data_IF_207433753296
#
_entry.id   IF_207433753296
#
_cell.length_a   1.000
_cell.length_b   1.000
_cell.length_c   1.000
_cell.angle_alpha   90.00
_cell.angle_beta   90.00
_cell.angle_gamma   90.00
#
_symmetry.space_group_name_H-M   'P 1'
#
loop_
_entity.id
_entity.type
_entity.pdbx_description
1 polymer ?
#
# COMPACT_ATOMS: atom_id res chain seq x y z
N UNK A 1 -36.93 -19.89 -2.40
CA UNK A 1 -35.87 -20.82 -2.80
C UNK A 1 -34.37 -20.35 -3.76
N UNK A 2 -34.56 -19.89 -4.94
CA UNK A 2 -33.93 -19.05 -5.70
C UNK A 2 -33.27 -17.88 -5.33
N UNK A 3 -34.63 -17.08 -4.90
CA UNK A 3 -34.51 -15.56 -4.50
C UNK A 3 -33.83 -15.40 -3.41
N UNK A 4 -33.40 -16.18 -2.00
CA UNK A 4 -32.65 -16.62 -1.25
C UNK A 4 -31.40 -16.53 -1.08
N UNK A 5 -31.10 -17.89 -1.91
CA UNK A 5 -29.77 -17.93 -2.76
C UNK A 5 -29.07 -16.66 -3.52
N UNK A 6 -29.70 -15.63 -4.18
CA UNK A 6 -29.51 -14.61 -5.06
C UNK A 6 -29.07 -13.55 -3.93
N UNK A 7 -30.13 -13.16 -3.29
CA UNK A 7 -30.67 -12.49 -1.63
C UNK A 7 -29.40 -12.23 -1.44
N UNK A 8 -28.65 -13.33 -0.46
CA UNK A 8 -27.45 -13.61 -0.23
C UNK A 8 -26.41 -13.28 -0.57
N UNK A 9 -25.75 -14.11 -2.39
CA UNK A 9 -25.19 -13.48 -2.86
C UNK A 9 -24.90 -12.12 -3.04
N UNK A 10 -25.98 -11.02 -3.62
CA UNK A 10 -26.02 -9.69 -3.73
C UNK A 10 -25.56 -9.26 -2.60
N UNK A 11 -25.74 -9.44 -1.13
CA UNK A 11 -25.25 -8.87 -0.34
C UNK A 11 -23.79 -8.65 0.48
N UNK A 12 -23.73 -10.66 -0.11
CA UNK A 12 -22.21 -11.02 0.01
C UNK A 12 -21.39 -9.83 -0.46
N UNK A 13 -21.77 -9.84 -2.26
CA UNK A 13 -20.72 -9.05 -3.17
C UNK A 13 -20.94 -7.76 -3.15
N UNK A 14 -21.96 -6.83 -2.56
CA UNK A 14 -22.27 -5.77 -2.52
C UNK A 14 -21.09 -5.06 -1.90
N UNK A 15 -20.53 -5.36 -0.93
CA UNK A 15 -18.64 -4.53 -0.51
C UNK A 15 -17.99 -4.48 -1.88
N UNK A 16 -17.62 -5.54 -2.20
CA UNK A 16 -16.75 -5.69 -3.53
C UNK A 16 -17.29 -4.81 -4.58
N UNK A 17 -18.61 -5.03 -5.33
CA UNK A 17 -18.92 -4.49 -6.09
C UNK A 17 -18.79 -2.51 -6.10
N UNK A 18 -19.32 -2.44 -5.02
CA UNK A 18 -19.43 -1.08 -4.37
C UNK A 18 -17.80 -0.10 -4.35
N UNK A 19 -16.49 -1.14 -4.10
CA UNK A 19 -15.21 -0.78 -4.07
C UNK A 19 -14.70 -0.94 -5.72
N UNK A 20 -14.95 -1.80 -6.10
CA UNK A 20 -14.75 -1.86 -7.63
C UNK A 20 -15.15 -0.51 -8.57
N UNK A 21 -16.77 0.07 -8.43
CA UNK A 21 -17.46 0.88 -9.01
C UNK A 21 -16.53 1.84 -8.66
N UNK A 22 -16.01 2.20 -7.96
CA UNK A 22 -15.40 3.81 -7.14
C UNK A 22 -14.39 3.59 -7.28
N UNK A 23 -13.17 2.76 -7.25
CA UNK A 23 -12.45 2.80 -8.06
C UNK A 23 -12.45 2.99 -9.75
N UNK A 24 -13.13 2.19 -10.15
CA UNK A 24 -13.24 2.52 -11.47
C UNK A 24 -13.29 3.94 -12.14
N UNK A 25 -14.38 4.54 -11.10
CA UNK A 25 -14.84 5.66 -11.26
C UNK A 25 -13.43 6.57 -11.33
N UNK A 26 -12.57 6.34 -10.25
CA UNK A 26 -11.24 7.10 -9.66
C UNK A 26 -10.22 6.92 -10.91
N UNK A 27 -9.98 5.80 -11.82
CA UNK A 27 -9.30 5.63 -12.59
C UNK A 27 -9.75 6.15 -14.01
N UNK A 28 -11.28 6.65 -14.49
CA UNK A 28 -11.46 7.02 -15.50
C UNK A 28 -11.74 8.35 -15.21
N UNK A 29 -11.56 9.09 -14.07
CA UNK A 29 -11.48 10.37 -14.16
C UNK A 29 -9.46 11.31 -13.52
N UNK A 30 -8.96 9.79 -13.00
CA UNK A 30 -7.48 10.33 -13.29
C UNK A 30 -7.10 10.95 -14.21
N UNK A 31 -7.18 10.81 -15.44
CA UNK A 31 -6.62 12.18 -16.24
C UNK A 31 -5.19 12.25 -16.54
N UNK A 32 -4.31 12.99 -16.98
CA UNK A 32 -3.30 13.72 -16.80
C UNK A 32 -3.52 14.87 -15.79
N UNK A 33 -3.19 14.63 -14.77
CA UNK A 33 -2.75 15.85 -13.97
C UNK A 33 -2.01 17.27 -14.68
N UNK A 34 -2.49 17.62 -15.28
CA UNK A 34 -1.99 19.43 -15.73
C UNK A 34 -2.28 20.01 -14.75
N UNK A 35 -1.45 20.08 -13.94
CA UNK A 35 -0.26 21.35 -13.05
C UNK A 35 -0.12 22.25 -13.84
N UNK A 36 -1.07 23.61 -13.34
CA UNK A 36 -0.50 25.34 -13.45
C UNK A 36 0.61 25.17 -13.15
N UNK A 37 2.20 25.39 -13.47
CA UNK A 37 3.20 24.97 -12.48
C UNK A 37 3.00 25.96 -11.53
N UNK A 38 3.13 25.88 -10.21
CA UNK A 38 3.57 27.40 -9.39
C UNK A 38 4.22 28.30 -10.29
N UNK A 39 3.94 29.54 -10.22
CA UNK A 39 4.33 30.62 -10.20
C UNK A 39 5.68 30.59 -9.55
N UNK A 40 6.72 31.22 -10.19
CA UNK A 40 8.23 31.22 -9.54
C UNK A 40 8.33 30.87 -8.38
N UNK A 41 9.52 30.02 -7.76
CA UNK A 41 10.34 29.72 -6.90
C UNK A 41 10.12 30.47 -5.99
N UNK A 42 9.67 30.75 -4.86
CA UNK A 42 9.85 31.40 -3.67
C UNK A 42 10.88 30.89 -3.00
N UNK A 43 12.08 31.73 -2.91
CA UNK A 43 13.71 30.90 -2.50
C UNK A 43 13.11 30.72 -0.39
N UNK A 44 13.78 29.88 -0.60
CA UNK A 44 14.26 29.67 1.33
C UNK A 44 13.84 28.17 1.62
N UNK A 45 13.25 27.08 1.30
CA UNK A 45 12.39 26.46 1.85
C UNK A 45 13.89 25.18 2.39
N UNK A 46 13.99 24.66 3.47
CA UNK A 46 14.98 23.84 4.43
C UNK A 46 14.27 22.25 4.69
N UNK A 47 14.57 21.36 4.43
CA UNK A 47 14.70 19.95 4.27
C UNK A 47 14.94 19.19 5.27
N UNK A 48 14.21 18.59 6.05
CA UNK A 48 15.07 17.36 6.88
C UNK A 48 14.75 16.21 6.32
N UNK A 49 15.52 15.27 5.31
CA UNK A 49 15.12 14.05 5.58
C UNK A 49 15.35 13.38 6.33
N UNK A 50 14.45 12.57 7.33
CA UNK A 50 14.70 11.27 7.86
C UNK A 50 14.48 9.74 7.73
N UNK A 51 15.54 9.16 8.00
CA UNK A 51 15.06 7.63 7.60
C UNK A 51 15.31 7.12 8.61
N UNK A 52 14.10 6.64 9.17
CA UNK A 52 14.38 5.80 10.41
C UNK A 52 14.52 3.95 10.42
N UNK A 53 15.60 3.63 10.92
CA UNK A 53 16.44 2.36 10.86
C UNK A 53 16.44 1.26 12.14
N UNK A 54 16.32 -0.10 12.16
CA UNK A 54 16.14 -0.72 13.02
C UNK A 54 16.87 -2.11 12.37
N UNK A 55 18.36 -2.39 12.87
CA UNK A 55 18.67 -3.67 12.64
C UNK A 55 18.99 -3.90 10.74
N UNK A 56 19.21 -2.66 9.87
CA UNK A 56 19.31 -2.93 8.70
C UNK A 56 20.84 -2.81 8.40
N UNK A 57 20.87 -3.91 7.26
CA UNK A 57 22.87 -4.19 6.34
C UNK A 57 23.43 -2.88 6.45
N UNK A 58 24.68 -2.24 6.86
CA UNK A 58 25.44 -1.37 6.76
C UNK A 58 25.56 -0.81 5.38
N UNK A 59 26.05 -1.73 4.77
CA UNK A 59 26.30 -1.73 3.20
C UNK A 59 24.92 -1.19 2.53
N UNK A 60 23.54 -1.28 3.00
CA UNK A 60 22.24 -1.16 2.42
C UNK A 60 22.06 0.30 2.96
N UNK A 61 22.22 0.86 3.96
CA UNK A 61 21.82 2.14 4.46
C UNK A 61 23.27 2.96 3.92
N UNK A 62 24.50 2.71 3.31
CA UNK A 62 25.56 3.11 3.02
C UNK A 62 25.10 3.56 1.32
N UNK A 63 24.81 2.57 0.65
CA UNK A 63 24.58 2.50 -0.83
C UNK A 63 23.24 3.92 -1.10
N UNK A 64 21.88 3.66 -0.03
CA UNK A 64 20.65 4.48 -0.20
C UNK A 64 20.87 5.93 -0.04
N UNK A 65 21.51 6.18 0.98
CA UNK A 65 22.35 7.38 1.86
C UNK A 65 23.30 8.06 0.58
N UNK A 66 24.31 7.16 0.19
CA UNK A 66 25.11 7.72 -1.35
C UNK A 66 24.54 8.30 -2.48
N UNK A 67 23.00 7.18 -2.78
CA UNK A 67 22.01 7.30 -4.22
C UNK A 67 21.47 9.00 -3.78
N UNK A 68 21.10 9.19 -2.67
CA UNK A 68 20.67 10.65 -1.73
C UNK A 68 21.56 11.75 -2.23
N UNK A 69 22.71 11.14 -1.75
CA UNK A 69 23.50 12.41 -1.48
C UNK A 69 23.92 12.96 -3.28
N UNK A 70 24.05 11.63 -4.28
CA UNK A 70 24.11 12.54 -5.54
C UNK A 70 22.95 12.71 -6.03
N UNK A 71 21.87 12.44 -5.52
CA UNK A 71 20.68 13.23 -6.15
C UNK A 71 20.35 14.41 -5.82
N UNK A 72 20.93 14.62 -4.62
CA UNK A 72 20.52 16.04 -4.31
C UNK A 72 21.54 16.95 -4.62
N UNK A 73 23.22 16.52 -4.65
CA UNK A 73 24.07 17.37 -5.41
C UNK A 73 23.53 17.74 -6.48
N UNK A 74 22.78 17.08 -7.64
CA UNK A 74 22.15 17.84 -8.62
C UNK A 74 21.10 18.69 -8.75
N UNK A 75 20.64 18.50 -7.77
CA UNK A 75 19.42 19.65 -7.01
C UNK A 75 19.83 21.05 -6.46
N UNK A 76 21.03 20.81 -5.97
CA UNK A 76 21.51 22.08 -5.62
C UNK A 76 22.29 22.89 -6.61
N UNK A 77 22.78 22.31 -7.69
CA UNK A 77 22.91 23.16 -8.71
C UNK A 77 22.00 24.04 -9.32
N UNK A 78 20.62 23.91 -9.06
CA UNK A 78 19.29 24.39 -9.41
C UNK A 78 18.58 25.60 -8.44
N UNK A 79 18.68 25.09 -7.53
CA UNK A 79 17.62 25.43 -5.84
C UNK A 79 18.62 25.84 -5.12
N UNK A 80 18.05 26.82 -3.89
CA UNK A 80 18.73 27.64 -2.95
C UNK A 80 18.00 26.53 -1.64
N UNK A 81 17.50 25.32 -1.54
CA UNK A 81 17.30 24.88 -0.65
C UNK A 81 17.89 23.86 -0.15
N UNK A 82 17.47 24.39 1.36
CA UNK A 82 18.77 23.70 2.53
C UNK A 82 18.02 22.12 2.78
N UNK A 83 19.05 20.93 2.71
CA UNK A 83 18.98 20.07 3.16
C UNK A 83 19.73 19.17 3.68
N UNK A 84 19.35 18.32 4.86
CA UNK A 84 19.95 17.94 5.72
C UNK A 84 19.01 16.23 5.72
N UNK A 85 20.33 14.87 5.58
CA UNK A 85 19.50 13.77 5.84
C UNK A 85 19.70 13.39 7.57
N UNK A 86 19.20 12.66 8.23
CA UNK A 86 19.32 12.42 9.25
C UNK A 86 18.83 10.78 9.48
N UNK A 87 19.54 9.46 9.54
CA UNK A 87 19.66 8.32 10.15
C UNK A 87 19.07 8.38 11.64
N UNK A 88 17.84 7.67 12.26
CA UNK A 88 17.14 7.83 13.21
C UNK A 88 17.44 6.07 13.56
N UNK A 89 18.35 5.77 14.84
CA UNK A 89 18.32 4.25 14.78
C UNK A 89 18.05 4.46 16.03
N UNK A 90 17.62 2.93 16.47
CA UNK A 90 17.41 1.99 17.49
C UNK A 90 17.81 1.37 18.00
N UNK A 91 19.42 0.64 17.45
CA UNK A 91 20.32 -0.04 16.93
C UNK A 91 20.79 0.31 18.62
N UNK A 92 22.07 -0.56 18.90
CA UNK A 92 23.05 -0.71 20.15
C UNK A 92 24.30 0.36 19.74
N UNK A 93 25.20 1.27 20.54
CA UNK A 93 26.05 2.24 20.35
C UNK A 93 26.80 1.92 19.41
N UNK A 94 27.14 0.39 19.15
CA UNK A 94 28.31 -0.38 18.43
C UNK A 94 28.31 -0.41 17.19
N UNK A 95 26.69 -0.99 16.66
CA UNK A 95 26.38 -0.77 15.20
C UNK A 95 26.33 0.70 14.82
N UNK A 96 25.64 1.78 16.00
CA UNK A 96 25.54 3.38 15.61
C UNK A 96 27.00 3.92 15.29
N UNK A 97 27.83 3.26 15.88
CA UNK A 97 29.66 3.78 15.40
C UNK A 97 30.02 3.62 14.43
N UNK A 98 29.69 1.92 13.70
CA UNK A 98 30.26 1.60 13.13
C UNK A 98 29.49 2.55 11.73
N UNK A 99 28.12 2.52 11.78
CA UNK A 99 27.45 3.30 10.77
C UNK A 99 27.89 4.83 10.81
N UNK A 100 27.89 5.22 11.54
CA UNK A 100 28.65 6.79 11.82
C UNK A 100 29.98 7.09 10.77
N UNK A 101 31.10 5.86 11.52
CA UNK A 101 32.08 5.97 10.68
C UNK A 101 32.17 5.31 9.22
N UNK A 102 31.05 4.83 8.76
CA UNK A 102 30.98 4.40 7.43
C UNK A 102 30.89 5.64 6.74
N UNK A 103 29.85 6.04 7.33
CA UNK A 103 29.13 7.24 6.61
C UNK A 103 29.98 8.65 6.40
N UNK A 104 30.89 8.99 7.32
CA UNK A 104 31.66 9.93 7.37
C UNK A 104 32.55 9.34 6.66
N UNK A 105 33.02 8.85 5.94
CA UNK A 105 33.79 8.34 4.38
C UNK A 105 32.76 8.68 3.13
N UNK A 106 31.60 8.84 3.25
CA UNK A 106 30.77 9.37 2.01
C UNK A 106 30.79 10.74 1.80
N UNK A 107 31.36 11.25 1.06
CA UNK A 107 31.93 13.03 0.75
C UNK A 107 30.45 13.31 0.13
N UNK A 108 29.64 13.18 1.08
CA UNK A 108 28.14 13.79 0.32
C UNK A 108 27.85 15.83 0.99
N UNK A 109 27.60 16.12 0.09
CA UNK A 109 27.37 17.46 -0.52
C UNK A 109 26.64 17.96 0.50
N UNK A 110 25.27 17.28 0.99
CA UNK A 110 24.58 17.48 2.81
C UNK A 110 24.95 17.18 3.78
N UNK A 111 25.29 17.55 4.61
CA UNK A 111 25.01 16.97 5.93
C UNK A 111 24.17 15.74 6.12
N UNK A 112 25.10 14.80 6.74
CA UNK A 112 24.19 13.06 6.96
C UNK A 112 24.87 12.75 8.07
N UNK A 113 23.67 12.79 9.17
CA UNK A 113 23.26 12.68 10.81
C UNK A 113 23.21 11.62 11.29
N UNK A 114 23.84 10.39 11.72
CA UNK A 114 23.32 9.31 12.70
C UNK A 114 23.24 9.55 13.86
N UNK A 115 21.56 9.43 14.02
CA UNK A 115 20.98 9.79 15.52
C UNK A 115 20.87 9.02 16.02
N UNK A 116 21.35 8.20 17.06
CA UNK A 116 20.78 7.10 18.32
C UNK A 116 19.65 7.75 19.03
N UNK A 117 18.57 6.56 18.86
CA UNK A 117 17.64 6.68 19.95
C UNK A 117 17.49 5.67 21.11
N UNK A 118 17.12 5.80 22.54
CA UNK A 118 16.45 4.83 23.28
C UNK A 118 15.50 5.49 23.41
N UNK A 119 14.31 4.28 23.29
CA UNK A 119 13.16 3.89 24.03
C UNK A 119 12.26 3.13 23.21
N UNK A 120 10.73 3.06 23.54
CA UNK A 120 9.98 2.26 23.04
C UNK A 120 9.45 2.79 21.75
N UNK A 121 8.03 2.02 21.07
CA UNK A 121 8.19 2.48 20.12
C UNK A 121 8.11 2.80 18.57
N UNK A 122 9.32 1.97 18.25
CA UNK A 122 9.49 1.57 16.91
C UNK A 122 9.92 2.51 15.96
N UNK A 123 9.59 2.34 14.37
CA UNK A 123 9.27 3.53 13.57
C UNK A 123 8.96 4.54 13.90
N UNK A 124 7.28 4.48 14.54
CA UNK A 124 6.64 5.80 14.95
C UNK A 124 7.46 6.51 15.68
N UNK A 125 7.99 5.87 16.72
CA UNK A 125 8.87 6.50 18.15
C UNK A 125 10.24 7.38 17.38
N UNK A 126 10.85 6.81 16.58
CA UNK A 126 11.73 7.83 15.62
C UNK A 126 11.45 8.30 14.87
N UNK A 127 10.47 8.73 14.37
CA UNK A 127 9.86 9.56 13.71
C UNK A 127 9.38 10.67 14.65
N UNK A 128 9.11 10.22 15.71
CA UNK A 128 8.42 11.51 16.53
C UNK A 128 9.64 12.10 17.58
N UNK A 129 10.42 11.22 17.61
CA UNK A 129 11.83 12.04 18.48
C UNK A 129 12.34 12.13 17.42
N UNK A 130 12.81 11.99 16.01
CA UNK A 130 13.19 13.08 15.16
C UNK A 130 12.62 14.40 15.12
N UNK A 131 10.80 14.14 15.06
CA UNK A 131 10.28 15.53 14.80
C UNK A 131 10.33 16.79 16.08
N UNK A 132 10.74 15.74 17.60
CA UNK A 132 10.99 16.95 18.68
C UNK A 132 12.19 17.32 18.76
N UNK A 133 13.25 16.66 18.55
CA UNK A 133 14.93 16.55 18.81
C UNK A 133 15.50 17.00 17.91
N UNK A 134 15.51 16.63 16.68
CA UNK A 134 16.37 16.42 16.35
C UNK A 134 16.06 17.45 14.54
N UNK A 135 14.56 17.43 14.35
CA UNK A 135 14.15 18.18 13.07
C UNK A 135 14.37 20.01 13.04
N UNK A 136 14.70 20.43 12.83
CA UNK A 136 15.43 22.44 12.75
C UNK A 136 14.43 22.66 11.60
N UNK A 137 14.27 22.22 10.50
CA UNK A 137 13.93 22.72 9.23
C UNK A 137 12.53 22.98 8.91
N UNK A 138 12.22 23.22 8.34
CA UNK A 138 10.72 24.36 7.97
C UNK A 138 9.62 22.52 7.39
N UNK A 139 10.54 21.88 6.71
CA UNK A 139 9.70 20.55 6.26
C UNK A 139 10.31 19.33 6.54
N UNK A 140 10.03 18.22 7.28
CA UNK A 140 10.09 17.02 7.07
C UNK A 140 9.75 16.31 5.93
N UNK A 141 10.71 15.12 5.73
CA UNK A 141 10.59 14.10 4.33
C UNK A 141 10.71 12.81 4.98
N UNK A 142 10.07 12.40 5.03
CA UNK A 142 9.49 10.55 5.81
C UNK A 142 10.35 9.76 4.72
N UNK A 143 11.35 8.88 4.75
CA UNK A 143 11.71 8.13 3.66
C UNK A 143 12.39 6.76 4.37
N UNK A 144 11.53 5.68 3.60
CA UNK A 144 12.06 4.20 3.87
C UNK A 144 13.46 3.82 3.19
N UNK A 145 14.42 3.28 3.86
CA UNK A 145 15.93 3.09 3.82
C UNK A 145 16.23 2.32 2.06
N UNK A 146 15.01 1.84 1.92
CA UNK A 146 14.98 0.26 0.34
C UNK A 146 14.29 1.34 -0.54
N UNK A 147 13.84 3.19 -0.08
CA UNK A 147 13.15 3.78 -0.96
C UNK A 147 14.42 4.53 -2.06
N UNK A 148 13.86 4.06 -3.40
CA UNK A 148 14.30 4.88 -4.67
C UNK A 148 14.11 6.07 -5.16
N UNK A 149 14.13 7.23 -4.62
CA UNK A 149 13.44 8.86 -5.48
C UNK A 149 14.17 8.83 -6.83
N UNK A 150 13.55 8.85 -7.54
CA UNK A 150 13.57 9.93 -9.36
C UNK A 150 14.21 11.44 -8.65
N UNK A 151 14.96 11.76 -10.03
CA UNK A 151 15.82 12.54 -10.37
C UNK A 151 14.80 13.98 -9.69
N UNK A 152 13.96 13.81 -10.08
CA UNK A 152 12.99 15.44 -9.86
C UNK A 152 12.05 14.97 -8.35
N UNK A 153 12.11 14.25 -7.71
CA UNK A 153 11.35 13.83 -6.62
C UNK A 153 11.08 14.98 -5.57
N UNK A 154 12.04 15.56 -5.11
CA UNK A 154 12.49 16.20 -4.08
C UNK A 154 11.79 17.90 -4.82
N UNK A 155 12.03 18.28 -5.99
CA UNK A 155 11.80 19.23 -6.46
C UNK A 155 10.18 19.43 -6.87
N UNK A 156 9.65 18.28 -6.98
CA UNK A 156 8.13 17.95 -7.44
C UNK A 156 7.78 18.23 -5.56
N UNK A 157 7.92 17.55 -5.37
CA UNK A 157 7.02 17.46 -3.85
C UNK A 157 7.88 18.75 -2.68
N UNK A 158 8.57 19.70 -2.85
CA UNK A 158 8.99 21.29 -2.92
C UNK A 158 7.72 22.12 -3.27
N UNK A 159 7.42 21.80 -4.59
CA UNK A 159 6.80 22.54 -5.29
C UNK A 159 5.01 22.51 -5.02
N UNK A 160 4.83 21.07 -4.80
CA UNK A 160 3.52 20.34 -4.23
C UNK A 160 3.73 21.27 -2.83
N UNK A 161 4.99 21.09 -1.45
CA UNK A 161 4.13 21.82 -0.51
C UNK A 161 3.77 23.59 0.45
N UNK A 162 4.15 24.02 -1.23
CA UNK A 162 3.71 25.01 -1.03
C UNK A 162 2.09 25.44 -1.24
N UNK A 163 1.35 24.29 -1.66
CA UNK A 163 0.15 24.68 -1.80
C UNK A 163 -1.23 23.51 -0.57
N UNK A 164 -0.16 23.16 0.34
CA UNK A 164 -0.44 22.19 1.34
C UNK A 164 0.23 21.93 2.07
N UNK A 165 -0.08 21.55 3.07
CA UNK A 165 0.71 21.19 4.80
C UNK A 165 1.37 20.28 4.41
N UNK A 166 1.00 19.00 3.61
CA UNK A 166 2.16 17.70 3.29
C UNK A 166 1.49 17.27 1.71
N UNK A 167 2.88 16.47 1.15
CA UNK A 167 2.52 16.28 -0.24
C UNK A 167 3.21 15.06 -0.42
N UNK A 168 2.27 14.16 -1.05
CA UNK A 168 3.15 12.49 -1.06
C UNK A 168 3.50 12.35 -2.43
N UNK A 169 4.46 12.08 -2.90
CA UNK A 169 4.89 11.08 -3.53
C UNK A 169 4.16 9.66 -4.35
N UNK A 170 4.45 9.95 -5.56
CA UNK A 170 3.92 8.61 -6.53
C UNK A 170 4.83 7.32 -6.16
N UNK A 171 4.15 6.67 -5.81
CA UNK A 171 5.03 5.12 -5.48
C UNK A 171 5.06 4.17 -6.77
N UNK A 172 6.21 3.59 -7.57
CA UNK A 172 6.37 3.12 -8.38
C UNK A 172 6.92 1.75 -7.73
N UNK A 173 6.51 0.71 -7.69
CA UNK A 173 6.84 -0.69 -7.49
C UNK A 173 8.10 -1.03 -8.02
N UNK A 174 9.24 -1.31 -7.42
CA UNK A 174 10.37 -2.10 -8.16
C UNK A 174 10.64 -3.32 -7.01
N UNK A 175 11.10 -4.19 -7.66
CA UNK A 175 11.48 -5.48 -7.15
C UNK A 175 13.29 -5.72 -7.10
N UNK A 176 13.47 -6.64 -6.18
CA UNK A 176 15.12 -7.09 -6.25
C UNK A 176 15.22 -8.97 -7.05
N UNK A 177 13.93 -9.70 -6.76
CA UNK A 177 13.80 -10.90 -7.69
C UNK A 177 12.51 -10.84 -8.32
N UNK A 178 12.95 -10.73 -9.45
CA UNK A 178 11.38 -10.47 -10.96
C UNK A 178 10.80 -12.04 -10.45
N UNK A 179 9.66 -12.02 -10.17
CA UNK A 179 8.70 -13.20 -10.10
C UNK A 179 6.87 -12.26 -11.07
N UNK A 180 6.24 -13.24 -10.99
CA UNK A 180 5.18 -12.56 -11.27
C UNK A 180 4.37 -12.23 -10.30
N UNK A 181 4.43 -12.23 -9.11
CA UNK A 181 3.95 -11.49 -7.94
C UNK A 181 4.47 -10.58 -7.61
N UNK A 182 5.54 -10.27 -7.80
CA UNK A 182 6.40 -9.22 -7.89
C UNK A 182 5.75 -8.22 -8.93
N UNK A 183 5.35 -8.43 -10.35
CA UNK A 183 5.24 -7.80 -11.66
C UNK A 183 3.71 -7.09 -11.03
N UNK A 184 3.03 -8.35 -10.61
CA UNK A 184 1.61 -8.15 -10.17
C UNK A 184 1.14 -6.75 -9.05
N UNK A 185 2.12 -6.68 -8.48
CA UNK A 185 2.62 -6.07 -7.53
C UNK A 185 2.68 -4.45 -7.41
N UNK A 186 4.22 -4.74 -8.22
CA UNK A 186 4.12 -3.30 -8.77
C UNK A 186 2.94 -2.70 -9.69
N UNK A 187 2.61 -3.66 -10.63
CA UNK A 187 1.79 -2.81 -11.42
C UNK A 187 0.31 -2.98 -10.59
N UNK A 188 -0.40 -2.99 -9.16
CA UNK A 188 -1.44 -3.36 -8.09
C UNK A 188 -0.81 -1.48 -7.68
N UNK A 189 0.10 -1.88 -7.34
CA UNK A 189 0.94 -0.43 -6.69
C UNK A 189 0.69 1.29 -7.74
N UNK A 190 0.67 0.98 -9.18
CA UNK A 190 0.45 1.68 -9.61
C UNK A 190 -1.05 1.92 -10.03
N UNK A 191 -1.60 1.06 -9.93
CA UNK A 191 -2.89 1.50 -10.21
C UNK A 191 -4.17 2.02 -8.96
N UNK A 192 -3.25 1.40 -7.60
CA UNK A 192 -3.45 2.28 -6.30
C UNK A 192 -3.19 3.73 -6.80
N UNK A 193 -1.94 4.05 -6.94
CA UNK A 193 -1.25 5.42 -7.23
C UNK A 193 -2.24 6.41 -7.96
N UNK A 194 -2.76 5.97 -9.06
CA UNK A 194 -3.73 5.98 -9.99
C UNK A 194 -5.00 6.39 -9.64
N UNK A 195 -5.48 5.30 -9.15
CA UNK A 195 -7.18 5.81 -8.55
C UNK A 195 -7.34 6.30 -7.09
N UNK A 196 -6.39 5.68 -6.18
CA UNK A 196 -6.66 6.24 -4.77
C UNK A 196 -5.94 7.82 -4.39
N UNK A 197 -4.84 8.06 -5.51
CA UNK A 197 -4.69 9.28 -5.43
C UNK A 197 -4.47 10.44 -6.21
N UNK A 198 -4.17 10.13 -7.43
CA UNK A 198 -4.34 11.08 -8.74
C UNK A 198 -5.95 11.06 -8.98
N UNK A 199 -6.95 10.09 -8.90
CA UNK A 199 -8.20 10.02 -9.36
C UNK A 199 -8.77 11.01 -8.04
N UNK A 200 -7.89 10.27 -7.06
CA UNK A 200 -8.85 11.11 -5.70
C UNK A 200 -8.73 12.80 -5.17
N UNK A 201 -7.27 13.28 -5.63
CA UNK A 201 -7.07 14.89 -5.80
C UNK A 201 -8.21 15.12 -6.96
N UNK A 202 -8.10 14.97 -7.99
CA UNK A 202 -8.85 15.55 -8.73
C UNK A 202 -10.46 15.52 -8.55
N UNK A 203 -11.01 15.08 -7.78
CA UNK A 203 -12.40 14.88 -6.91
C UNK A 203 -12.19 15.83 -6.26
N UNK A 204 -11.04 16.65 -5.54
CA UNK A 204 -11.08 17.23 -4.16
C UNK A 204 -11.55 15.97 -3.12
N UNK A 205 -11.06 14.73 -2.76
CA UNK A 205 -11.12 14.21 -2.04
C UNK A 205 -9.96 14.38 -0.78
N UNK A 206 -10.24 13.32 0.11
CA UNK A 206 -9.04 13.62 1.08
C UNK A 206 -7.77 13.00 0.69
N UNK A 207 -6.65 13.05 0.63
CA UNK A 207 -5.18 12.54 0.48
C UNK A 207 -4.89 12.26 1.61
N UNK A 208 -4.32 10.84 1.56
CA UNK A 208 -3.78 10.41 2.77
C UNK A 208 -2.24 10.44 2.71
N UNK A 209 -1.41 10.51 3.88
CA UNK A 209 0.27 10.19 3.83
C UNK A 209 0.39 9.00 3.63
N UNK A 210 1.71 8.76 3.17
CA UNK A 210 2.38 7.31 2.59
C UNK A 210 3.12 7.32 3.47
N UNK A 211 3.46 6.24 3.90
CA UNK A 211 4.59 5.75 4.97
C UNK A 211 5.68 6.05 4.69
N UNK A 212 6.42 6.15 3.17
CA UNK A 212 7.64 6.99 2.79
C UNK A 212 6.95 7.25 1.30
N UNK A 213 7.88 8.91 1.26
CA UNK A 213 7.84 9.37 0.39
C UNK A 213 6.72 10.82 0.84
N UNK A 214 6.55 11.27 1.93
CA UNK A 214 5.86 11.71 2.28
C UNK A 214 6.36 13.19 2.64
N UNK A 215 6.32 14.47 2.27
CA UNK A 215 6.80 15.66 3.04
C UNK A 215 5.95 16.96 3.32
N UNK A 216 6.33 17.22 4.71
CA UNK A 216 5.30 17.58 5.45
C UNK A 216 5.99 18.62 5.74
N UNK A 217 5.13 20.25 6.18
CA UNK A 217 4.92 20.94 7.20
C UNK A 217 5.50 20.76 8.73
N UNK A 218 6.73 20.78 9.16
CA UNK A 218 7.02 20.75 10.26
C UNK A 218 5.92 21.39 11.61
N UNK A 219 5.59 22.33 10.89
CA UNK A 219 4.21 23.51 11.88
C UNK A 219 3.16 22.68 11.69
N UNK A 220 2.89 21.76 10.61
CA UNK A 220 1.21 21.35 10.63
C UNK A 220 1.38 20.06 11.57
N UNK A 221 2.39 19.16 11.46
CA UNK A 221 3.03 18.11 12.09
C UNK A 221 2.81 18.30 13.32
N UNK A 222 3.61 19.24 13.91
CA UNK A 222 3.43 19.23 15.27
C UNK A 222 2.65 20.19 16.15
N UNK A 223 1.45 20.76 14.78
CA UNK A 223 0.26 21.05 15.50
C UNK A 223 -0.82 19.97 15.98
N UNK A 224 -0.57 19.30 15.09
CA UNK A 224 -1.23 17.97 15.58
C UNK A 224 -0.54 17.07 16.41
N UNK A 225 0.59 17.46 17.23
CA UNK A 225 1.39 16.03 18.05
C UNK A 225 2.25 15.28 17.28
N UNK A 226 2.12 15.34 16.32
CA UNK A 226 2.78 13.96 16.08
C UNK A 226 2.41 12.88 15.70
N UNK A 227 2.97 11.57 15.40
CA UNK A 227 2.22 10.03 14.94
C UNK A 227 2.09 9.73 16.00
N UNK A 228 0.84 8.69 15.94
CA UNK A 228 1.04 7.58 17.39
C UNK A 228 1.44 6.64 17.39
N UNK A 229 2.36 6.56 18.32
CA UNK A 229 2.62 4.93 18.05
C UNK A 229 2.36 3.61 18.53
N UNK A 230 0.78 4.08 18.63
CA UNK A 230 -0.12 2.88 18.79
C UNK A 230 -0.89 2.09 17.53
N UNK A 231 -0.73 3.21 16.45
CA UNK A 231 -1.53 2.52 15.64
C UNK A 231 -0.48 1.62 14.48
N UNK A 232 -0.64 0.24 13.55
CA UNK A 232 0.22 0.16 12.70
C UNK A 232 0.32 0.95 11.09
N UNK A 233 -1.22 1.72 11.08
CA UNK A 233 -0.71 2.47 9.73
C UNK A 233 -0.64 4.21 10.55
N UNK A 234 0.72 4.74 11.28
CA UNK A 234 0.60 5.56 11.05
C UNK A 234 0.40 6.67 10.48
N UNK A 235 0.80 6.39 9.02
CA UNK A 235 0.72 7.15 7.79
C UNK A 235 -0.95 7.65 7.74
N UNK A 236 -1.71 6.77 7.91
CA UNK A 236 -3.16 6.50 7.63
C UNK A 236 -4.11 8.28 9.04
N UNK A 237 -3.06 7.63 9.85
CA UNK A 237 -3.77 8.17 10.94
C UNK A 237 -3.49 9.33 11.28
N UNK A 238 -1.66 9.45 11.23
CA UNK A 238 -1.63 11.34 11.02
C UNK A 238 -2.47 11.64 10.08
N UNK A 239 -3.05 11.15 8.82
CA UNK A 239 -3.27 11.76 7.66
C UNK A 239 -4.75 12.53 8.57
N UNK A 240 -5.00 11.52 8.85
CA UNK A 240 -6.48 11.70 9.86
C UNK A 240 -6.51 12.90 10.54
N UNK A 241 -5.68 12.76 11.46
CA UNK A 241 -5.25 14.25 12.35
C UNK A 241 -5.25 15.54 11.50
N UNK A 242 -4.53 15.55 10.67
CA UNK A 242 -3.94 16.78 9.66
C UNK A 242 -5.57 17.64 9.07
N UNK A 243 -6.19 16.29 8.52
CA UNK A 243 -7.92 16.78 7.82
C UNK A 243 -8.73 17.24 8.92
N UNK A 244 -8.69 16.22 10.03
CA UNK A 244 -9.73 16.89 11.38
C UNK A 244 -9.46 18.32 11.89
N UNK A 245 -7.99 18.87 11.17
CA UNK A 245 -7.68 20.03 12.09
C UNK A 245 -7.57 20.95 10.86
N UNK A 246 -8.17 20.35 9.52
CA UNK A 246 -8.09 21.49 8.47
C UNK A 246 -6.85 21.89 7.91
N UNK A 247 -5.60 20.71 7.98
CA UNK A 247 -4.16 20.77 7.18
C UNK A 247 -4.91 20.26 6.05
N UNK A 248 -4.29 20.29 4.57
CA UNK A 248 -4.26 20.06 3.51
C UNK A 248 -3.39 19.10 3.15
N UNK A 249 -3.80 17.46 2.40
CA UNK A 249 -2.30 17.06 2.18
C UNK A 249 -2.78 16.84 0.43
N UNK A 250 -1.88 17.10 -0.37
CA UNK A 250 -1.52 17.16 -1.93
C UNK A 250 -1.13 15.73 -2.16
N UNK A 251 -1.35 15.59 -3.53
CA UNK A 251 -0.06 14.69 -4.03
C UNK A 251 0.63 15.32 -5.06
N UNK A 252 1.70 14.59 -5.40
CA UNK A 252 2.52 14.85 -6.46
C UNK A 252 2.66 14.07 -7.23
N UNK A 253 1.86 13.57 -8.51
CA UNK A 253 2.14 12.70 -9.68
C UNK A 253 3.43 12.54 -10.37
N UNK A 254 4.28 13.38 -10.20
CA UNK A 254 5.90 13.72 -10.72
C UNK A 254 7.13 12.88 -9.96
N UNK A 255 6.46 13.52 -8.63
CA UNK A 255 7.45 13.06 -7.71
C UNK A 255 7.22 11.46 -7.10
N UNK A 256 8.48 10.70 -8.24
CA UNK A 256 8.19 9.30 -8.66
C UNK A 256 9.44 9.00 -7.25
N UNK A 257 9.05 8.10 -6.21
CA UNK A 257 9.53 6.96 -5.36
C UNK A 257 9.20 5.50 -5.56
N UNK A 258 10.54 5.10 -5.91
CA UNK A 258 9.74 3.90 -6.53
C UNK A 258 10.57 2.87 -5.26
N UNK A 259 9.37 1.78 -4.39
CA UNK A 259 9.29 1.01 -3.21
C UNK A 259 9.55 0.00 -3.42
N UNK A 260 9.83 -1.01 -2.61
CA UNK A 260 10.39 -2.40 -2.98
C UNK A 260 8.90 -2.79 -2.61
N UNK A 261 8.74 -4.24 -3.40
CA UNK A 261 7.34 -5.28 -3.44
C UNK A 261 8.01 -6.46 -3.26
N UNK A 262 7.29 -7.35 -2.93
CA UNK A 262 7.84 -8.54 -2.08
C UNK A 262 7.67 -9.39 -3.48
N UNK A 263 8.42 -9.95 -3.44
CA UNK A 263 9.01 -10.93 -4.70
C UNK A 263 8.69 -12.73 -4.25
N UNK A 264 8.22 -12.86 -2.58
CA UNK A 264 7.43 -14.27 -2.51
C UNK A 264 6.02 -13.88 -2.15
N UNK A 265 5.03 -15.09 -1.66
CA UNK A 265 3.93 -15.06 -1.10
C UNK A 265 3.92 -14.62 0.25
N UNK A 266 4.94 -15.58 0.57
CA UNK A 266 5.31 -15.36 2.25
C UNK A 266 5.61 -13.78 2.66
N UNK A 267 6.14 -12.73 2.19
CA UNK A 267 6.12 -11.30 2.42
C UNK A 267 5.48 -10.61 2.37
N UNK A 268 4.11 -11.05 0.86
CA UNK A 268 3.38 -10.47 0.42
C UNK A 268 1.96 -10.43 1.51
N UNK A 269 1.93 -11.92 1.87
CA UNK A 269 1.28 -12.63 3.62
C UNK A 269 1.13 -11.47 4.22
N UNK A 270 2.80 -11.42 4.96
CA UNK A 270 2.62 -10.93 6.12
C UNK A 270 2.55 -9.08 6.02
N UNK A 271 2.83 -8.84 4.85
CA UNK A 271 2.65 -7.46 4.84
C UNK A 271 1.15 -7.19 4.75
N UNK A 272 0.06 -8.05 4.16
CA UNK A 272 -1.40 -7.70 3.86
C UNK A 272 -1.85 -8.43 5.12
N UNK A 273 -1.39 -9.08 6.09
CA UNK A 273 -1.92 -9.78 7.67
C UNK A 273 -1.66 -7.92 8.32
N UNK A 274 -0.99 -7.34 8.24
CA UNK A 274 -0.75 -6.06 8.97
C UNK A 274 -1.88 -5.18 8.38
N UNK A 275 -1.43 -5.10 7.43
CA UNK A 275 -2.18 -4.04 6.73
C UNK A 275 -3.71 -4.15 6.41
N UNK A 276 -4.63 -5.55 6.79
CA UNK A 276 -5.59 -5.62 6.78
C UNK A 276 -6.29 -5.39 8.44
N UNK A 277 -5.31 -5.64 9.56
CA UNK A 277 -5.54 -5.25 10.67
C UNK A 277 -5.95 -3.86 10.69
N UNK A 278 -4.66 -3.18 10.06
CA UNK A 278 -4.57 -1.54 10.18
C UNK A 278 -6.16 -1.21 9.66
N UNK A 279 -6.09 -1.57 8.70
CA UNK A 279 -7.27 -0.92 7.92
C UNK A 279 -8.75 -0.38 9.07
N UNK A 280 -8.63 -1.76 9.44
CA UNK A 280 -9.92 -1.52 10.43
C UNK A 280 -9.81 -0.64 11.93
N UNK A 281 -8.44 -0.79 12.43
CA UNK A 281 -7.53 0.13 13.27
C UNK A 281 -7.84 1.32 12.81
N UNK A 282 -7.78 1.82 11.77
CA UNK A 282 -7.88 3.12 11.38
C UNK A 282 -9.48 3.40 10.86
N UNK A 283 -9.94 2.49 10.79
CA UNK A 283 -12.05 2.84 10.63
C UNK A 283 -12.26 3.31 11.80
N UNK A 284 -12.11 2.51 12.79
CA UNK A 284 -12.36 2.62 14.14
C UNK A 284 -11.94 3.96 14.83
N UNK A 285 -10.73 4.54 14.52
CA UNK A 285 -10.37 6.07 15.37
C UNK A 285 -10.49 6.92 14.01
N UNK A 286 -11.12 6.92 12.51
CA UNK A 286 -11.78 7.41 11.80
C UNK A 286 -12.53 9.00 12.35
N UNK A 287 -13.65 7.83 12.99
CA UNK A 287 -14.91 8.30 13.92
C UNK A 287 -13.93 9.27 15.01
N UNK A 288 -13.00 9.31 15.49
CA UNK A 288 -12.33 9.91 16.12
C UNK A 288 -11.92 11.54 15.81
N UNK A 289 -11.03 11.32 14.80
CA UNK A 289 -9.76 12.15 14.19
C UNK A 289 -10.51 12.78 12.80
N UNK A 290 -11.14 11.98 12.10
CA UNK A 290 -11.71 12.93 10.70
C UNK A 290 -13.08 13.63 11.55
N UNK A 291 -13.00 14.45 12.83
CA UNK A 291 -13.79 15.42 13.61
C UNK A 291 -13.56 16.59 12.71
N UNK A 292 -14.28 17.62 12.68
CA UNK A 292 -13.44 19.26 11.81
C UNK A 292 -14.71 19.96 11.11
N UNK A 293 -14.31 20.66 10.08
CA UNK A 293 -15.25 21.07 9.21
C UNK A 293 -15.08 20.30 7.78
N UNK A 294 -15.21 19.42 8.10
CA UNK A 294 -15.07 18.14 6.68
C UNK A 294 -16.45 17.92 5.78
N UNK A 295 -16.88 18.51 4.85
CA UNK A 295 -17.87 17.77 4.53
C UNK A 295 -18.42 16.30 4.52
N UNK A 296 -19.88 16.29 4.67
CA UNK A 296 -20.01 14.77 5.07
C UNK A 296 -19.38 13.85 3.79
N UNK A 297 -19.77 14.20 2.62
CA UNK A 297 -19.37 13.25 1.42
C UNK A 297 -17.56 12.94 1.63
N UNK A 298 -16.75 14.33 2.08
CA UNK A 298 -15.09 13.82 1.89
C UNK A 298 -14.94 12.55 2.89
N UNK A 299 -16.16 13.30 4.33
CA UNK A 299 -15.83 12.27 5.77
C UNK A 299 -16.12 10.77 5.34
N UNK A 300 -17.51 10.73 4.74
CA UNK A 300 -17.99 8.93 4.46
C UNK A 300 -16.61 8.56 3.69
N UNK A 301 -16.29 9.38 2.45
CA UNK A 301 -15.45 8.79 1.62
C UNK A 301 -14.14 8.28 2.12
N UNK A 302 -13.65 9.07 2.83
CA UNK A 302 -12.24 8.89 3.62
C UNK A 302 -12.52 7.50 4.30
N UNK A 303 -13.50 7.00 5.47
CA UNK A 303 -14.08 5.47 5.99
C UNK A 303 -14.01 4.87 4.64
N UNK A 304 -14.49 4.94 3.86
CA UNK A 304 -14.35 3.92 3.06
C UNK A 304 -13.20 3.50 2.33
N UNK A 305 -12.63 4.77 2.18
CA UNK A 305 -10.48 4.72 2.25
C UNK A 305 -10.01 3.49 2.67
N UNK A 306 -10.57 3.62 4.22
CA UNK A 306 -10.23 2.44 5.09
C UNK A 306 -10.74 0.93 4.74
N UNK A 307 -11.72 0.88 3.91
CA UNK A 307 -11.97 -0.05 3.84
C UNK A 307 -11.72 -1.10 2.88
N UNK A 308 -10.69 -0.57 2.23
CA UNK A 308 -10.15 -1.41 1.06
C UNK A 308 -9.22 -2.76 1.13
N UNK A 309 -9.64 -3.52 2.44
CA UNK A 309 -9.32 -4.99 2.86
C UNK A 309 -10.90 -5.33 2.57
N UNK A 310 -11.88 -4.91 2.69
CA UNK A 310 -13.33 -5.69 3.12
C UNK A 310 -13.41 -6.64 1.58
N UNK A 311 -13.22 -5.88 0.58
CA UNK A 311 -13.44 -7.09 -1.00
C UNK A 311 -12.72 -8.30 -0.89
N UNK A 312 -11.74 -8.57 -0.14
CA UNK A 312 -10.78 -9.76 0.05
C UNK A 312 -12.07 -10.62 0.82
N UNK A 313 -12.40 -10.05 1.94
CA UNK A 313 -13.65 -10.77 2.92
C UNK A 313 -14.70 -11.28 1.99
N UNK A 314 -15.10 -10.40 0.97
CA UNK A 314 -16.66 -10.70 0.21
C UNK A 314 -16.11 -11.90 -0.82
N UNK A 315 -14.76 -12.08 -1.56
CA UNK A 315 -14.46 -12.78 -2.54
C UNK A 315 -14.16 -14.22 -1.34
N UNK A 316 -13.65 -14.41 -0.36
CA UNK A 316 -13.81 -15.39 0.11
C UNK A 316 -15.23 -15.71 1.13
N UNK A 317 -15.49 -14.93 1.48
CA UNK A 317 -17.19 -15.49 1.79
C UNK A 317 -17.69 -16.01 0.88
N UNK A 318 -17.82 -15.30 -0.45
CA UNK A 318 -18.30 -16.05 -1.71
C UNK A 318 -18.19 -17.30 -2.35
N UNK A 319 -17.16 -17.53 -2.01
CA UNK A 319 -16.32 -18.82 -2.31
C UNK A 319 -17.00 -20.14 -1.15
N UNK A 320 -17.52 -19.90 0.12
CA UNK A 320 -17.67 -20.41 1.23
C UNK A 320 -19.30 -20.29 0.95
N UNK A 321 -19.98 -19.49 1.38
CA UNK A 321 -21.25 -19.11 1.90
C UNK A 321 -21.67 -19.54 0.25
N UNK A 322 -21.78 -18.97 -0.77
CA UNK A 322 -22.53 -19.84 -1.81
C UNK A 322 -22.92 -21.32 -1.84
N UNK A 323 -21.81 -22.16 -2.35
CA UNK A 323 -21.89 -23.43 -1.83
C UNK A 323 -22.80 -23.88 -0.75
N UNK A 324 -22.65 -23.43 0.31
CA UNK A 324 -22.76 -23.88 1.54
C UNK A 324 -24.69 -23.01 1.33
N UNK A 325 -25.20 -22.64 0.97
CA UNK A 325 -26.52 -21.64 0.51
C UNK A 325 -27.15 -22.48 -0.21
N UNK A 326 -26.53 -22.82 -1.72
CA UNK A 326 -26.88 -23.65 -2.70
C UNK A 326 -27.52 -25.46 -2.03
N UNK A 327 -26.64 -25.66 -1.38
CA UNK A 327 -26.78 -26.92 -0.80
C UNK A 327 -27.74 -26.99 -0.02
N UNK A 328 -28.09 -25.81 1.06
CA UNK A 328 -29.18 -26.10 2.13
C UNK A 328 -30.29 -25.55 1.54
N UNK A 329 -30.64 -24.73 0.26
CA UNK A 329 -32.00 -24.02 -0.15
C UNK A 329 -32.03 -24.93 -1.18
N UNK A 330 -31.33 -25.96 -1.50
CA UNK A 330 -31.22 -26.83 -2.59
C UNK A 330 -31.91 -26.76 -3.75
N UNK A 331 -31.12 -25.17 -4.10
CA UNK A 331 -31.55 -24.12 -5.28
C UNK A 331 -30.06 -23.75 -5.80
N UNK A 332 -29.61 -23.52 -7.28
CA UNK A 332 -28.16 -23.19 -7.75
C UNK A 332 -28.41 -21.50 -7.56
N UNK A 333 -27.15 -20.76 -8.13
CA UNK A 333 -27.68 -19.48 -8.03
C UNK A 333 -28.27 -19.41 -9.47
N UNK A 334 -29.07 -17.87 -9.70
CA UNK A 334 -29.54 -17.40 -10.90
C UNK A 334 -28.41 -17.04 -11.77
N UNK A 335 -28.41 -17.00 -13.26
CA UNK A 335 -27.53 -16.53 -14.00
C UNK A 335 -27.47 -15.33 -13.83
N UNK A 336 -28.23 -14.39 -13.74
CA UNK A 336 -28.61 -13.02 -13.49
C UNK A 336 -27.92 -12.42 -12.55
N UNK A 337 -27.31 -12.99 -11.17
CA UNK A 337 -26.63 -12.97 -10.37
C UNK A 337 -25.34 -12.76 -10.65
N UNK A 338 -24.87 -13.79 -11.37
CA UNK A 338 -23.49 -14.07 -12.29
C UNK A 338 -23.40 -12.68 -13.32
N UNK A 339 -24.21 -12.53 -14.20
CA UNK A 339 -24.17 -11.62 -14.78
C UNK A 339 -23.88 -10.46 -14.16
N UNK A 340 -24.75 -9.61 -13.36
CA UNK A 340 -24.19 -8.78 -12.69
C UNK A 340 -23.02 -8.91 -11.88
N UNK A 341 -22.40 -9.27 -11.85
CA UNK A 341 -21.30 -8.93 -10.81
C UNK A 341 -19.87 -9.37 -12.08
N UNK A 342 -20.01 -10.07 -13.33
CA UNK A 342 -19.58 -10.15 -14.50
C UNK A 342 -19.47 -8.31 -14.74
N UNK A 343 -20.24 -8.41 -15.26
CA UNK A 343 -20.78 -6.59 -15.21
C UNK A 343 -19.73 -5.52 -15.11
N UNK A 344 -19.99 -5.51 -13.38
CA UNK A 344 -19.33 -4.59 -12.58
C UNK A 344 -17.90 -5.04 -13.31
N UNK A 345 -17.04 -6.17 -12.97
CA UNK A 345 -16.29 -6.88 -13.23
C UNK A 345 -15.08 -6.37 -13.90
N UNK A 346 -15.98 -6.32 -15.44
CA UNK A 346 -16.02 -6.00 -16.63
C UNK A 346 -16.11 -4.69 -17.21
N UNK A 347 -16.75 -3.64 -16.21
CA UNK A 347 -16.65 -2.10 -16.21
C UNK A 347 -15.52 -1.93 -15.34
N UNK A 348 -15.14 -2.21 -14.43
CA UNK A 348 -13.06 -2.15 -13.50
C UNK A 348 -12.22 -2.45 -14.40
N UNK A 349 -11.97 -4.05 -15.88
CA UNK A 349 -11.54 -4.21 -16.46
C UNK A 349 -10.93 -3.07 -17.83
N UNK A 350 -12.39 -2.51 -17.97
CA UNK A 350 -12.23 -1.86 -19.21
C UNK A 350 -11.67 -0.50 -18.88
N UNK A 351 -12.28 0.15 -17.43
CA UNK A 351 -11.36 1.25 -16.85
C UNK A 351 -10.34 1.36 -16.59
N UNK A 352 -9.52 -0.36 -16.25
CA UNK A 352 -7.84 -0.54 -16.18
C UNK A 352 -6.88 -0.07 -17.25
N UNK A 353 -7.89 -0.87 -18.75
CA UNK A 353 -7.70 -0.79 -19.55
C UNK A 353 -7.84 -0.07 -20.51
N UNK A 354 -8.53 1.25 -20.62
CA UNK A 354 -8.91 2.63 -20.79
C UNK A 354 -7.40 3.26 -19.91
N UNK A 355 -7.33 3.03 -19.05
CA UNK A 355 -6.22 4.08 -18.29
C UNK A 355 -4.30 3.83 -18.68
N UNK A 356 -4.37 2.41 -18.22
CA UNK A 356 -3.12 2.05 -18.66
C UNK A 356 -2.64 1.16 -20.21
N UNK A 357 -3.78 1.34 -21.10
CA UNK A 357 -3.46 0.95 -22.39
C UNK A 357 -2.26 1.89 -23.04
N UNK A 358 -0.94 1.71 -22.57
CA UNK A 358 0.03 2.42 -23.54
C UNK A 358 0.50 1.68 -24.76
N UNK A 359 1.31 2.31 -25.96
CA UNK A 359 1.83 1.58 -26.96
C UNK A 359 2.31 0.37 -26.81
N UNK A 360 3.46 0.36 -25.15
CA UNK A 360 4.52 -0.59 -24.85
C UNK A 360 3.31 -1.58 -23.77
N UNK A 361 2.47 -1.40 -23.66
CA UNK A 361 2.06 -1.90 -22.98
C UNK A 361 0.15 -2.48 -23.31
N UNK A 362 0.16 -3.55 -24.21
CA UNK A 362 -1.00 -4.25 -24.79
C UNK A 362 -1.83 -5.35 -23.94
N UNK A 363 -3.13 -5.40 -24.31
CA UNK A 363 -4.34 -5.05 -23.60
C UNK A 363 -4.20 -6.80 -22.53
N UNK A 364 -3.54 -7.29 -23.34
CA UNK A 364 -3.26 -9.23 -23.00
C UNK A 364 -2.21 -9.49 -21.53
N UNK A 365 -1.10 -8.18 -21.56
CA UNK A 365 -0.20 -8.23 -20.56
C UNK A 365 -0.86 -7.82 -19.38
N UNK A 366 -1.82 -6.56 -19.52
CA UNK A 366 -2.76 -5.97 -18.79
C UNK A 366 -3.84 -7.25 -17.77
N UNK A 367 -4.30 -7.85 -18.98
CA UNK A 367 -5.32 -8.92 -18.38
C UNK A 367 -4.46 -9.43 -17.76
N UNK A 368 -3.02 -10.14 -17.86
CA UNK A 368 -2.73 -11.06 -17.18
C UNK A 368 -2.12 -10.65 -16.07
N UNK A 369 -1.96 -9.71 -15.50
CA UNK A 369 -1.63 -8.78 -14.45
C UNK A 369 -2.84 -8.90 -13.48
N UNK A 370 -3.42 -8.56 -13.84
CA UNK A 370 -4.97 -8.62 -13.49
C UNK A 370 -5.44 -9.87 -12.78
N UNK A 371 -5.40 -11.05 -13.81
CA UNK A 371 -5.70 -12.25 -13.35
C UNK A 371 -4.66 -12.55 -12.59
N UNK A 372 -3.11 -12.65 -12.57
CA UNK A 372 -2.56 -12.79 -11.60
C UNK A 372 -2.52 -12.19 -9.72
N UNK A 373 -2.94 -10.55 -10.51
CA UNK A 373 -3.63 -9.86 -9.07
C UNK A 373 -4.82 -10.17 -8.05
N UNK A 374 -5.50 -10.93 -8.91
CA UNK A 374 -6.71 -11.30 -8.51
C UNK A 374 -6.57 -12.98 -7.87
N UNK A 375 -5.92 -13.85 -8.44
CA UNK A 375 -5.06 -15.01 -7.99
C UNK A 375 -4.64 -14.83 -6.74
N UNK A 376 -3.31 -14.02 -6.70
CA UNK A 376 -2.33 -14.20 -5.58
C UNK A 376 -3.84 -13.46 -4.22
N UNK A 377 -4.62 -12.35 -4.69
CA UNK A 377 -5.64 -11.97 -3.93
C UNK A 377 -6.90 -12.57 -3.32
N UNK A 378 -7.10 -13.32 -3.72
CA UNK A 378 -7.68 -14.90 -3.71
C UNK A 378 -6.89 -15.66 -2.58
N UNK A 379 -5.60 -15.94 -2.87
CA UNK A 379 -5.06 -16.60 -2.05
C UNK A 379 -4.72 -15.79 -0.49
N UNK A 380 -4.55 -15.34 -0.68
CA UNK A 380 -4.09 -14.19 0.78
C UNK A 380 -5.69 -14.04 1.45
N UNK A 381 -6.61 -14.00 0.69
CA UNK A 381 -8.21 -13.39 1.55
C UNK A 381 -8.11 -13.80 2.88
N UNK A 382 -7.46 -15.02 3.18
CA UNK A 382 -8.38 -16.03 4.49
C UNK A 382 -6.97 -15.45 5.44
N UNK A 383 -5.91 -15.02 4.89
CA UNK A 383 -5.01 -14.07 6.12
C UNK A 383 -5.34 -12.56 6.46
N UNK A 384 -5.88 -12.01 5.08
CA UNK A 384 -7.01 -10.81 5.44
C UNK A 384 -7.98 -10.95 6.07
N UNK A 385 -8.62 -11.76 6.25
CA UNK A 385 -9.87 -12.18 7.08
C UNK A 385 -9.42 -12.32 8.02
N UNK A 386 -8.49 -13.25 8.53
CA UNK A 386 -7.76 -13.35 10.39
C UNK A 386 -7.37 -11.60 10.38
N UNK A 387 -6.65 -10.56 9.87
CA UNK A 387 -6.65 -9.51 10.06
C UNK A 387 -7.50 -8.10 10.30
N UNK A 388 -8.76 -8.63 9.67
CA UNK A 388 -9.61 -7.63 10.06
C UNK A 388 -10.24 -7.69 11.63
N UNK A 389 -10.45 -9.58 11.11
CA UNK A 389 -11.04 -9.95 12.70
C UNK A 389 -10.18 -10.00 13.82
N UNK A 390 -8.78 -9.48 13.52
CA UNK A 390 -8.07 -9.29 14.79
C UNK A 390 -8.18 -8.29 15.30
N UNK A 391 -8.37 -7.05 13.84
CA UNK A 391 -8.64 -5.53 14.20
C UNK A 391 -9.86 -4.90 15.32
N UNK A 392 -11.34 -5.91 14.39
CA UNK A 392 -12.52 -5.93 15.06
C UNK A 392 -12.21 -5.72 17.25
N UNK A 393 -11.75 -6.80 16.80
CA UNK A 393 -11.79 -7.39 18.46
C UNK A 393 -10.32 -6.56 19.17
N UNK A 394 -9.83 -5.53 18.49
CA UNK A 394 -8.50 -4.94 19.01
C UNK A 394 -7.05 -5.89 19.67
N UNK A 395 -7.02 -6.81 18.63
CA UNK A 395 -5.74 -7.18 19.31
C UNK A 395 -4.78 -7.38 18.00
N UNK A 396 -3.60 -6.76 18.34
CA UNK A 396 -2.82 -6.88 17.49
C UNK A 396 -2.10 -8.46 16.93
N UNK A 397 -1.98 -8.57 15.86
CA UNK A 397 -1.49 -9.06 15.04
C UNK A 397 -0.38 -10.05 15.45
N UNK A 398 0.54 -11.28 16.15
CA UNK A 398 1.89 -11.41 16.33
C UNK A 398 2.39 -11.86 14.50
N UNK A 399 2.76 -10.97 14.18
CA UNK A 399 3.53 -10.86 12.27
C UNK A 399 4.78 -10.35 12.83
N UNK A 400 5.81 -11.70 12.15
CA UNK A 400 7.29 -11.21 12.06
C UNK A 400 7.20 -9.99 11.78
N UNK A 401 8.72 -9.56 11.30
CA UNK A 401 9.14 -8.28 10.49
C UNK A 401 8.98 -9.15 9.00
N UNK A 402 8.28 -8.09 7.96
CA UNK A 402 8.31 -8.67 6.69
C UNK A 402 9.24 -8.83 5.97
N UNK A 403 10.01 -9.91 5.51
CA UNK A 403 11.31 -10.22 5.07
C UNK A 403 11.35 -9.35 3.30
N UNK A 404 12.73 -8.94 3.20
CA UNK A 404 13.32 -8.08 2.09
C UNK A 404 14.31 -8.77 1.39
N UNK A 405 14.90 -8.34 0.06
CA UNK A 405 16.15 -8.53 -0.22
C UNK A 405 15.82 -10.32 -0.44
N UNK A 406 17.60 -10.66 0.00
CA UNK A 406 17.56 -12.23 -0.26
C UNK A 406 17.17 -12.72 1.11
N UNK A 407 16.03 -12.56 2.25
CA UNK A 407 15.51 -13.16 3.03
C UNK A 407 14.29 -13.15 2.44
N UNK A 408 13.90 -12.45 1.11
CA UNK A 408 12.62 -12.77 0.58
C UNK A 408 12.45 -13.84 0.01
N UNK A 409 11.92 -15.26 0.81
CA UNK A 409 11.78 -16.54 0.57
C UNK A 409 10.70 -17.44 0.74
N UNK A 410 10.62 -17.94 0.30
CA UNK A 410 8.86 -19.29 0.18
C UNK A 410 9.51 -19.97 1.81
N UNK A 411 8.37 -20.38 2.30
CA UNK A 411 8.13 -21.18 3.61
C UNK A 411 6.79 -21.66 3.89
N UNK A 412 6.32 -22.92 2.87
CA UNK A 412 5.04 -22.93 2.28
C UNK A 412 4.23 -23.79 4.07
N UNK A 413 4.85 -24.18 4.98
CA UNK A 413 4.76 -24.88 6.02
C UNK A 413 3.99 -23.73 6.90
N UNK A 414 3.85 -22.19 6.49
CA UNK A 414 3.66 -20.83 7.11
C UNK A 414 1.66 -20.99 6.30
N UNK A 415 1.25 -21.24 5.88
CA UNK A 415 0.31 -21.14 5.05
C UNK A 415 -0.91 -22.08 5.33
N UNK A 416 -1.25 -22.12 6.58
CA UNK A 416 -1.96 -23.05 7.45
C UNK A 416 -3.46 -22.41 7.03
N UNK A 417 -3.75 -21.60 7.37
CA UNK A 417 -4.76 -20.68 6.71
C UNK A 417 -5.20 -20.74 5.35
N UNK A 418 -4.58 -20.39 4.54
CA UNK A 418 -4.99 -20.83 3.26
C UNK A 418 -5.28 -22.15 2.86
N UNK A 419 -4.38 -23.38 3.26
CA UNK A 419 -4.71 -24.66 3.13
C UNK A 419 -6.37 -24.95 3.89
N UNK A 420 -6.55 -24.55 4.69
CA UNK A 420 -7.89 -24.48 5.17
C UNK A 420 -8.72 -24.47 4.76
N UNK A 421 -8.92 -23.22 4.54
CA UNK A 421 -9.95 -22.48 3.44
C UNK A 421 -9.85 -23.30 2.26
N UNK A 422 -9.37 -23.51 1.40
CA UNK A 422 -9.09 -23.99 0.11
C UNK A 422 -9.95 -25.46 0.01
N UNK A 423 -9.26 -26.10 1.36
CA UNK A 423 -10.06 -27.84 1.27
C UNK A 423 -11.29 -27.45 1.86
N UNK A 424 -11.88 -26.75 2.42
CA UNK A 424 -13.27 -26.41 3.11
C UNK A 424 -14.33 -25.89 1.81
N UNK A 425 -13.75 -24.82 0.96
CA UNK A 425 -13.95 -24.48 -0.03
C UNK A 425 -14.55 -25.74 -1.32
N UNK A 426 -13.49 -26.34 -1.19
CA UNK A 426 -13.42 -27.29 -2.25
C UNK A 426 -14.26 -28.60 -1.78
N UNK A 427 -14.38 -29.00 -0.63
CA UNK A 427 -15.08 -29.80 -0.07
C UNK A 427 -17.07 -29.86 -0.48
N UNK A 428 -16.93 -28.15 0.06
CA UNK A 428 -18.27 -27.80 -0.62
C UNK A 428 -18.56 -27.12 -2.13
N UNK A 429 -17.46 -26.88 -2.78
CA UNK A 429 -18.05 -27.66 -4.40
C UNK A 429 -18.17 -28.77 -4.32
N UNK A 430 -17.49 -29.82 -4.23
CA UNK A 430 -17.94 -31.02 -4.60
C UNK A 430 -18.92 -31.41 -4.30
N UNK A 431 -19.62 -30.93 -2.95
CA UNK A 431 -21.13 -31.62 -2.63
C UNK A 431 -21.92 -30.74 -3.40
N UNK A 432 -21.74 -29.83 -3.06
CA UNK A 432 -22.24 -28.68 -4.42
C UNK A 432 -22.55 -29.23 -5.75
N UNK A 433 -21.57 -29.62 -6.46
CA UNK A 433 -21.63 -30.35 -7.92
C UNK A 433 -22.13 -31.64 -7.85
N UNK A 434 -21.98 -32.45 -6.87
CA UNK A 434 -23.06 -33.82 -6.35
C UNK A 434 -24.33 -33.86 -6.72
N UNK A 435 -24.99 -32.31 -5.92
CA UNK A 435 -26.27 -31.85 -6.11
C UNK A 435 -26.16 -31.58 -7.20
N UNK A 436 -26.06 -31.40 -8.07
CA UNK A 436 -26.30 -30.35 -9.45
C UNK A 436 -26.12 -28.79 -9.25
N UNK A 437 -25.49 -28.50 -8.27
CA UNK A 437 -25.66 -26.92 -8.17
C UNK A 437 -24.57 -26.36 -8.59
N UNK A 438 -23.99 -26.70 -10.60
CA UNK A 438 -23.16 -26.50 -11.39
C UNK A 438 -22.34 -25.23 -11.03
N UNK A 439 -23.18 -23.84 -11.04
CA UNK A 439 -22.01 -22.25 -10.60
C UNK A 439 -22.48 -22.27 -9.39
N UNK A 440 -22.61 -22.61 -8.27
CA UNK A 440 -22.21 -22.68 -6.87
C UNK A 440 -21.29 -23.39 -6.76
N UNK A 441 -20.85 -24.51 -7.40
CA UNK A 441 -19.42 -25.44 -7.16
C UNK A 441 -18.44 -24.76 -7.80
N UNK A 442 -18.74 -24.45 -9.38
CA UNK A 442 -17.67 -23.25 -9.57
C UNK A 442 -16.92 -22.02 -8.90
N UNK A 443 -17.73 -21.72 -8.11
CA UNK A 443 -17.09 -20.47 -7.34
C UNK A 443 -16.38 -20.94 -5.90
N UNK A 444 -17.04 -22.58 -5.46
CA UNK A 444 -16.21 -23.26 -4.92
C UNK A 444 -14.91 -23.55 -4.66
N UNK A 445 -14.27 -23.81 -5.89
CA UNK A 445 -13.27 -24.02 -7.17
C UNK A 445 -12.52 -23.15 -6.87
N UNK A 446 -13.01 -21.93 -6.82
CA UNK A 446 -11.99 -20.41 -7.05
C UNK A 446 -11.08 -20.53 -6.36
N UNK A 447 -10.77 -20.77 -4.81
CA UNK A 447 -9.97 -20.72 -3.92
C UNK A 447 -8.23 -21.69 -4.23
N UNK A 448 -8.97 -22.93 -4.38
CA UNK A 448 -8.25 -24.04 -5.15
C UNK A 448 -7.36 -23.35 -6.70
N UNK A 449 -7.83 -23.51 -7.45
CA UNK A 449 -7.37 -22.82 -8.32
C UNK A 449 -6.58 -21.77 -8.31
N UNK A 450 -6.65 -20.38 -7.25
CA UNK A 450 -5.73 -19.10 -7.36
C UNK A 450 -4.78 -20.22 -6.50
N UNK A 451 -4.81 -20.71 -5.30
CA UNK A 451 -3.67 -21.47 -4.37
C UNK A 451 -2.63 -22.42 -5.15
N UNK A 452 -3.17 -23.09 -6.20
CA UNK A 452 -2.33 -23.74 -7.32
C UNK A 452 -1.28 -22.63 -7.98
N UNK A 453 -2.41 -21.46 -8.35
CA UNK A 453 -1.30 -20.86 -9.46
C UNK A 453 -0.52 -19.73 -8.55
N UNK A 454 -0.75 -19.75 -7.65
CA UNK A 454 0.06 -18.43 -7.11
C UNK A 454 1.39 -19.07 -6.21
N UNK A 455 1.22 -20.75 -5.51
CA UNK A 455 2.01 -21.08 -5.29
C UNK A 455 3.12 -21.94 -6.39
N UNK A 456 2.66 -22.54 -7.32
CA UNK A 456 3.58 -23.11 -8.50
C UNK A 456 3.70 -22.15 -9.84
N UNK A 457 3.22 -21.53 -9.95
CA UNK A 457 3.37 -20.48 -11.17
C UNK A 457 4.29 -18.88 -10.21
N UNK A 458 3.33 -18.56 -9.53
CA UNK A 458 3.31 -16.99 -9.43
C UNK A 458 4.89 -16.64 -8.34
N UNK A 459 5.06 -17.41 -7.94
CA UNK A 459 6.28 -17.29 -6.49
C UNK A 459 7.67 -17.85 -7.63
N UNK A 460 7.88 -17.86 -8.64
CA UNK A 460 9.10 -18.90 -9.68
C UNK A 460 9.39 -17.53 -9.96
N UNK A 461 11.05 -17.45 -10.06
CA UNK A 461 11.45 -16.22 -10.36
C UNK A 461 11.51 -16.23 -12.20
N UNK A 462 11.02 -15.52 -12.82
CA UNK A 462 11.14 -15.25 -14.44
C UNK A 462 12.46 -15.42 -15.37
N UNK A 463 13.12 -15.24 -14.38
CA UNK A 463 14.96 -15.15 -15.43
C UNK A 463 15.52 -16.04 -14.33
N UNK A 464 16.45 -17.41 -14.61
CA UNK A 464 17.46 -17.73 -13.85
C UNK A 464 18.37 -16.54 -13.45
N UNK A 465 18.86 -16.33 -12.21
CA UNK A 465 19.93 -15.13 -11.96
C UNK A 465 21.02 -14.91 -12.73
N UNK A 466 20.96 -14.20 -14.10
CA UNK A 466 22.07 -13.52 -14.67
C UNK A 466 22.20 -12.42 -14.32
N UNK A 467 22.90 -11.85 -13.64
CA UNK A 467 23.22 -10.81 -12.76
C UNK A 467 22.89 -9.74 -13.04
N UNK A 468 21.73 -8.95 -12.65
CA UNK A 468 21.41 -7.13 -13.01
C UNK A 468 22.06 -6.71 -11.78
N UNK A 469 23.10 -6.23 -12.14
CA UNK A 469 23.84 -4.91 -11.72
C UNK A 469 23.11 -4.12 -10.95
N UNK A 470 23.29 -3.92 -9.55
CA UNK A 470 22.55 -2.97 -8.44
C UNK A 470 22.82 -1.56 -8.96
#
# INVERSE_FOLDING_TARGET
MLVIADAVFLVVVAPLALILSLHSTYLLLSGKAERKPASDYSAGESISIVIPIKSEPIDLVYESVSYLSKLIEKLKSSTNTCIEIYIVSDDEEEYVKTLRNKLESLNSPVPVRVVKRSGQGGRVGALNFALKEVVKNENLLVLDIDAKPSEKFLEELVSCVQLYDACVGHWEGYWVKETRIARALAFTTELVATALYRGRQKLGLLIFPLGSGTLFRVKSLKAVGGWEDWTVQDDVIIGMKLHGSGFRVGYSDKAILRVLVPSSYRAFRIQQLKWAYGSVESLRYSFKYLKGDISILKSIEARLYTLQYVPGLSVLATSIVIPSIAIAVNSDLSYYSLLAVSAISSFYVGAVLKTFSKPDMGAMRILRLLGTSSAIGLTVAPVVMKGLILGILGKRPRAPVTPKGSEDRERYREYLEEYVTTIASFLLGVVALIKGHYLASGIGFLPTIALVYTLIRATRPLHTFASVQL
#
